data_IF_235729092554
#
_entry.id   IF_235729092554
#
_cell.length_a   1.000
_cell.length_b   1.000
_cell.length_c   1.000
_cell.angle_alpha   90.00
_cell.angle_beta   90.00
_cell.angle_gamma   90.00
#
_symmetry.space_group_name_H-M   'P 1'
#
loop_
_entity.id
_entity.type
_entity.pdbx_description
1 polymer ?
#
# COMPACT_ATOMS: atom_id res chain seq x y z
N UNK A 1 27.99 17.87 6.30
CA UNK A 1 29.44 17.23 4.95
C UNK A 1 29.64 16.07 4.79
N UNK A 2 29.34 15.20 5.99
CA UNK A 2 29.29 13.82 5.79
C UNK A 2 28.04 13.50 4.68
N UNK A 3 27.21 13.92 4.96
CA UNK A 3 25.86 13.71 3.86
C UNK A 3 26.06 14.15 2.17
N UNK A 4 27.07 15.06 2.02
CA UNK A 4 27.56 16.07 1.04
C UNK A 4 28.01 15.20 0.30
N UNK A 5 29.05 14.20 0.72
CA UNK A 5 30.53 13.36 0.77
C UNK A 5 29.67 12.11 -0.19
N UNK A 6 28.74 11.75 0.61
CA UNK A 6 27.81 10.46 0.50
C UNK A 6 26.99 10.76 -0.94
N UNK A 7 26.69 12.14 -0.81
CA UNK A 7 25.85 12.08 -2.44
C UNK A 7 26.50 12.25 -3.24
N UNK A 8 27.94 12.83 -3.41
CA UNK A 8 28.92 13.15 -4.19
C UNK A 8 29.37 11.85 -4.60
N UNK A 9 29.79 10.71 -3.46
CA UNK A 9 30.11 9.59 -3.99
C UNK A 9 28.93 8.40 -4.55
N UNK A 10 27.97 8.55 -3.92
CA UNK A 10 26.48 7.85 -5.22
C UNK A 10 26.02 8.57 -6.62
N UNK A 11 26.60 9.79 -6.72
CA UNK A 11 25.94 10.48 -7.66
C UNK A 11 26.99 10.33 -8.73
N UNK A 12 28.38 10.86 -8.61
CA UNK A 12 29.67 11.07 -9.47
C UNK A 12 30.63 9.79 -9.58
N UNK A 13 30.77 9.29 -8.27
CA UNK A 13 31.99 8.74 -8.15
C UNK A 13 31.86 7.01 -8.47
N UNK A 14 30.39 6.55 -8.16
CA UNK A 14 29.79 4.91 -8.86
C UNK A 14 29.72 4.86 -9.76
N UNK A 15 29.05 6.21 -10.87
CA UNK A 15 29.26 5.90 -11.98
C UNK A 15 30.12 5.88 -13.01
N UNK A 16 31.47 6.38 -12.38
CA UNK A 16 32.21 6.41 -12.97
C UNK A 16 33.51 5.62 -12.75
N UNK A 17 33.33 4.97 -11.94
CA UNK A 17 34.26 3.62 -11.57
C UNK A 17 33.13 2.24 -12.26
N UNK A 18 32.42 2.45 -12.91
CA UNK A 18 31.08 1.37 -13.09
C UNK A 18 31.82 1.82 -14.19
N UNK A 19 31.77 2.78 -14.98
CA UNK A 19 32.01 3.25 -16.67
C UNK A 19 34.00 3.14 -17.02
N UNK A 20 34.64 2.84 -15.86
CA UNK A 20 35.94 2.70 -16.22
C UNK A 20 36.53 1.14 -15.97
N UNK A 21 35.73 0.42 -14.83
CA UNK A 21 35.80 -1.04 -14.80
C UNK A 21 34.89 -1.48 -16.42
N UNK A 22 33.96 -1.37 -16.92
CA UNK A 22 33.55 -1.92 -18.29
C UNK A 22 34.60 -1.46 -19.28
N UNK A 23 34.95 -0.39 -19.60
CA UNK A 23 36.14 0.28 -20.31
C UNK A 23 37.68 -0.32 -20.12
N UNK A 24 37.60 -0.91 -19.10
CA UNK A 24 38.77 -1.75 -18.94
C UNK A 24 38.50 -3.30 -19.28
N UNK A 25 37.60 -3.84 -19.02
CA UNK A 25 36.70 -5.06 -19.55
C UNK A 25 36.79 -4.93 -21.00
N UNK A 26 36.41 -4.12 -21.91
CA UNK A 26 36.12 -4.08 -23.01
C UNK A 26 37.21 -3.90 -23.70
N UNK A 27 38.22 -3.46 -23.14
CA UNK A 27 40.20 -3.05 -23.74
C UNK A 27 40.92 -4.18 -23.46
N UNK A 28 40.41 -4.99 -22.94
CA UNK A 28 40.86 -6.41 -22.50
C UNK A 28 41.14 -7.31 -23.74
N UNK A 29 39.50 -7.00 -24.47
CA UNK A 29 38.79 -8.00 -25.38
C UNK A 29 39.71 -7.45 -26.97
N UNK A 30 39.98 -6.78 -26.60
CA UNK A 30 39.83 -6.10 -28.55
C UNK A 30 41.53 -6.15 -28.92
N UNK A 31 42.19 -6.41 -27.53
CA UNK A 31 43.93 -6.48 -28.29
C UNK A 31 44.50 -7.91 -28.15
N UNK A 32 43.74 -8.90 -28.95
CA UNK A 32 43.95 -9.97 -29.60
C UNK A 32 44.66 -10.27 -30.74
N UNK A 33 44.88 -8.72 -31.06
CA UNK A 33 44.93 -9.09 -32.97
C UNK A 33 46.32 -7.42 -33.03
N UNK A 34 47.45 -7.79 -32.35
CA UNK A 34 48.43 -7.15 -32.69
C UNK A 34 50.17 -7.58 -31.82
N UNK A 35 50.77 -8.49 -32.29
CA UNK A 35 51.97 -8.81 -31.43
C UNK A 35 53.27 -7.77 -31.67
N UNK A 36 53.32 -7.11 -30.85
CA UNK A 36 55.04 -6.92 -30.67
C UNK A 36 55.42 -7.18 -29.58
N UNK A 37 56.40 -7.57 -29.02
CA UNK A 37 57.61 -8.05 -27.48
C UNK A 37 57.00 -6.34 -26.61
N UNK A 38 56.29 -7.07 -25.76
CA UNK A 38 56.11 -6.34 -24.28
C UNK A 38 57.06 -6.60 -23.51
N UNK A 39 57.55 -5.70 -22.42
CA UNK A 39 58.63 -6.76 -21.62
C UNK A 39 58.27 -6.97 -20.61
N UNK A 40 58.65 -7.90 -19.50
CA UNK A 40 58.18 -8.63 -18.64
C UNK A 40 57.91 -7.49 -17.19
N UNK A 41 58.09 -6.04 -17.74
CA UNK A 41 57.81 -4.94 -16.72
C UNK A 41 56.73 -4.62 -16.85
N UNK A 42 56.11 -4.49 -17.73
CA UNK A 42 55.01 -3.58 -18.22
C UNK A 42 53.50 -4.77 -17.95
N UNK A 43 53.97 -5.78 -17.83
CA UNK A 43 53.03 -6.76 -16.67
C UNK A 43 53.36 -7.16 -15.90
N UNK A 44 54.16 -6.98 -15.03
CA UNK A 44 54.01 -6.21 -13.94
C UNK A 44 53.21 -5.32 -13.28
N UNK A 45 53.51 -4.30 -13.76
CA UNK A 45 52.40 -3.44 -13.43
C UNK A 45 51.54 -3.37 -13.97
N UNK A 46 50.76 -3.87 -14.83
CA UNK A 46 49.60 -3.94 -15.30
C UNK A 46 49.03 -5.12 -13.97
N UNK A 47 49.42 -6.18 -13.75
CA UNK A 47 49.39 -7.29 -12.79
C UNK A 47 48.94 -6.45 -11.15
N UNK A 48 49.88 -5.51 -10.98
CA UNK A 48 49.92 -4.74 -9.53
C UNK A 48 48.58 -3.67 -9.76
N UNK A 49 48.74 -2.90 -10.57
CA UNK A 49 47.62 -2.08 -10.69
C UNK A 49 45.78 -3.09 -10.65
N UNK A 50 45.89 -4.20 -11.36
CA UNK A 50 44.98 -5.20 -10.86
C UNK A 50 44.42 -5.48 -9.54
N UNK A 51 45.44 -5.73 -9.26
CA UNK A 51 45.60 -6.32 -7.60
C UNK A 51 45.26 -4.64 -6.97
N UNK A 52 45.49 -3.68 -6.62
CA UNK A 52 45.42 -2.75 -6.01
C UNK A 52 43.95 -2.12 -6.34
N UNK A 53 43.57 -2.09 -7.93
CA UNK A 53 42.15 -1.77 -7.99
C UNK A 53 41.28 -2.84 -7.46
N UNK A 54 41.37 -4.16 -7.47
CA UNK A 54 40.89 -5.39 -6.69
C UNK A 54 40.73 -5.18 -5.12
N UNK A 55 41.72 -4.99 -4.68
CA UNK A 55 41.74 -4.42 -3.22
C UNK A 55 41.14 -2.87 -2.79
N UNK A 56 40.92 -2.37 -3.22
CA UNK A 56 40.16 -1.04 -3.29
C UNK A 56 38.95 -0.70 -3.40
N UNK A 57 38.36 -2.24 -4.72
CA UNK A 57 37.00 -2.76 -4.69
C UNK A 57 36.48 -3.23 -3.97
N UNK A 58 37.56 -4.66 -3.17
CA UNK A 58 37.31 -4.73 -2.34
C UNK A 58 36.92 -4.04 -0.69
N UNK A 59 37.64 -3.00 -0.51
CA UNK A 59 37.27 -2.40 1.11
C UNK A 59 36.35 -1.36 0.26
N UNK A 60 35.82 -1.02 -0.63
CA UNK A 60 34.49 -0.41 -1.10
C UNK A 60 33.61 -0.88 -0.33
N UNK A 61 33.86 -2.50 -0.88
CA UNK A 61 32.91 -3.70 -0.97
C UNK A 61 32.76 -3.77 0.73
N UNK A 62 33.70 -3.92 1.03
CA UNK A 62 34.11 -4.07 2.51
C UNK A 62 33.24 -2.87 3.70
N UNK A 63 33.29 -1.94 3.06
CA UNK A 63 32.85 -0.31 3.43
C UNK A 63 31.50 -0.47 3.32
N UNK A 64 30.82 -0.32 2.18
CA UNK A 64 29.55 -0.93 1.51
C UNK A 64 29.03 -1.79 2.20
N UNK A 65 29.59 -2.60 3.04
CA UNK A 65 28.86 -3.87 3.98
C UNK A 65 28.05 -3.49 4.95
N UNK A 66 28.55 -2.80 5.09
CA UNK A 66 27.87 -2.13 6.54
C UNK A 66 28.16 -0.51 7.00
N UNK A 67 26.91 -0.05 5.93
CA UNK A 67 27.01 1.33 6.64
C UNK A 67 25.67 1.65 6.93
N UNK A 68 24.94 0.65 7.93
CA UNK A 68 24.26 0.68 9.41
C UNK A 68 24.99 0.37 10.72
N UNK A 69 25.74 0.88 10.77
CA UNK A 69 26.46 0.92 12.11
C UNK A 69 25.77 2.17 12.94
N UNK A 70 24.57 1.68 13.89
CA UNK A 70 23.99 1.70 14.51
C UNK A 70 23.65 2.76 15.58
N UNK A 71 24.06 4.01 15.41
CA UNK A 71 23.74 5.07 16.61
C UNK A 71 23.09 6.18 15.57
N UNK A 72 21.61 6.40 15.73
CA UNK A 72 21.09 7.10 15.33
C UNK A 72 21.63 8.22 15.83
N UNK A 73 21.32 9.30 14.70
CA UNK A 73 22.46 11.14 15.74
C UNK A 73 21.20 11.80 15.49
N UNK A 74 19.89 11.36 14.56
CA UNK A 74 18.74 12.43 14.51
C UNK A 74 17.70 11.62 14.06
N UNK A 75 16.44 12.48 14.43
CA UNK A 75 15.16 11.51 14.17
C UNK A 75 14.87 11.33 12.27
N UNK A 76 15.35 12.12 11.54
CA UNK A 76 15.78 12.33 10.12
C UNK A 76 16.40 10.64 9.91
N UNK A 77 17.30 10.48 10.85
CA UNK A 77 18.38 9.01 10.07
C UNK A 77 17.02 7.94 10.74
N UNK A 78 16.62 8.13 11.98
CA UNK A 78 15.11 6.78 11.96
C UNK A 78 14.26 7.06 10.89
N UNK A 79 13.83 7.57 10.53
CA UNK A 79 12.82 8.23 9.51
C UNK A 79 13.69 7.51 8.30
N UNK A 80 14.33 7.92 7.56
CA UNK A 80 14.93 7.46 7.09
C UNK A 80 15.50 5.51 6.97
N UNK A 81 16.01 5.29 7.94
CA UNK A 81 15.45 3.81 8.18
C UNK A 81 14.24 2.75 8.29
N UNK A 82 13.38 3.40 9.10
CA UNK A 82 12.14 2.98 8.80
C UNK A 82 11.46 3.36 7.45
N UNK A 83 11.78 4.24 6.82
CA UNK A 83 11.09 4.02 5.07
C UNK A 83 11.97 2.84 4.91
N UNK A 84 13.04 2.31 4.73
CA UNK A 84 14.29 1.27 3.88
C UNK A 84 13.51 0.21 4.69
N UNK A 85 13.44 -0.21 5.52
CA UNK A 85 12.81 -1.16 6.25
C UNK A 85 11.66 -1.35 5.89
N UNK A 86 10.61 -0.80 5.68
CA UNK A 86 9.39 -0.90 5.13
C UNK A 86 9.09 -1.30 3.53
N UNK A 87 10.11 -0.64 2.81
CA UNK A 87 10.60 -0.95 1.47
C UNK A 87 10.97 -2.65 1.23
N UNK A 88 12.08 -2.78 1.99
CA UNK A 88 12.72 -4.30 2.16
C UNK A 88 11.61 -5.37 2.58
N UNK A 89 10.24 -5.01 3.27
CA UNK A 89 9.43 -5.39 4.17
C UNK A 89 8.70 -6.25 3.03
N UNK A 90 8.16 -4.77 1.86
CA UNK A 90 7.02 -4.90 1.04
C UNK A 90 7.74 -5.53 -0.32
N UNK A 91 8.65 -5.51 -0.72
CA UNK A 91 9.78 -6.24 -1.27
C UNK A 91 9.34 -7.66 -1.18
N UNK A 92 9.39 -7.92 -0.07
CA UNK A 92 9.95 -9.74 0.46
C UNK A 92 8.16 -10.14 0.22
N UNK A 93 7.49 -9.14 0.80
CA UNK A 93 5.65 -9.77 0.52
C UNK A 93 5.51 -9.85 -1.06
N UNK A 94 6.11 -9.52 -1.99
CA UNK A 94 5.63 -9.55 -3.23
C UNK A 94 6.43 -10.83 -3.77
N UNK A 95 7.49 -11.48 -3.52
CA UNK A 95 8.41 -12.44 -3.22
C UNK A 95 8.02 -13.36 -2.49
N UNK A 96 7.31 -13.43 -2.03
CA UNK A 96 6.55 -14.83 -0.57
C UNK A 96 8.21 -15.34 -0.40
N UNK A 97 8.91 -13.94 0.41
CA UNK A 97 10.32 -14.12 0.94
C UNK A 97 9.82 -14.08 2.34
N UNK A 98 9.31 -15.19 3.23
CA UNK A 98 8.93 -14.87 4.20
C UNK A 98 10.40 -14.96 5.28
N UNK A 99 11.69 -15.61 5.27
CA UNK A 99 12.57 -15.34 5.68
C UNK A 99 13.05 -14.06 5.52
N UNK A 100 13.28 -13.12 4.48
CA UNK A 100 13.37 -12.10 4.91
C UNK A 100 12.67 -11.40 5.39
N UNK A 101 11.67 -11.59 5.41
CA UNK A 101 10.76 -10.95 6.50
C UNK A 101 10.59 -10.74 7.79
N UNK A 102 11.03 -12.17 8.61
CA UNK A 102 11.47 -12.83 9.52
C UNK A 102 12.57 -11.87 10.30
N UNK A 103 13.68 -11.63 9.21
CA UNK A 103 14.95 -11.35 9.63
C UNK A 103 14.72 -9.84 10.08
N UNK A 104 13.89 -9.22 9.95
CA UNK A 104 13.28 -8.06 10.11
C UNK A 104 12.61 -7.59 11.65
N UNK A 105 12.16 -8.72 12.42
CA UNK A 105 11.71 -9.09 13.60
C UNK A 105 12.41 -9.71 14.73
N UNK A 106 12.55 -8.68 15.62
CA UNK A 106 12.66 -9.84 16.95
C UNK A 106 11.87 -11.26 17.43
N UNK A 107 11.57 -12.06 16.43
CA UNK A 107 10.89 -13.17 16.72
C UNK A 107 10.96 -14.17 17.97
N UNK A 108 12.14 -13.69 18.87
CA UNK A 108 12.50 -13.84 20.18
C UNK A 108 12.07 -13.34 21.24
N UNK A 109 11.00 -12.60 20.84
CA UNK A 109 9.87 -11.54 21.64
C UNK A 109 8.98 -12.06 21.51
N UNK A 110 7.70 -12.20 22.86
CA UNK A 110 6.00 -12.35 21.91
C UNK A 110 5.82 -11.21 21.32
N UNK A 111 6.08 -9.89 21.42
CA UNK A 111 5.32 -8.71 20.23
C UNK A 111 6.03 -8.87 19.18
N UNK A 112 7.42 -8.99 18.90
CA UNK A 112 7.72 -9.22 17.69
C UNK A 112 7.52 -10.61 17.15
N UNK A 113 7.35 -11.70 17.65
CA UNK A 113 6.64 -12.87 16.97
C UNK A 113 5.18 -12.54 16.42
N UNK A 114 4.34 -11.87 16.94
CA UNK A 114 3.10 -11.60 16.88
C UNK A 114 3.16 -10.14 15.75
N UNK A 115 3.91 -9.58 15.87
CA UNK A 115 4.36 -8.63 14.58
C UNK A 115 4.71 -9.54 12.97
N UNK A 116 5.25 -10.43 13.20
CA UNK A 116 6.03 -10.73 12.15
C UNK A 116 4.72 -11.81 11.30
N UNK A 117 4.06 -12.52 12.43
CA UNK A 117 2.35 -13.52 12.14
C UNK A 117 1.74 -13.12 11.72
N UNK A 118 1.62 -11.84 11.74
CA UNK A 118 0.63 -10.86 10.90
C UNK A 118 1.07 -10.00 9.85
N UNK A 119 2.51 -10.01 9.84
CA UNK A 119 2.56 -9.53 8.03
C UNK A 119 2.59 -11.25 7.18
N UNK A 120 2.82 -12.22 7.54
CA UNK A 120 2.89 -13.71 7.35
C UNK A 120 1.02 -13.60 6.49
N UNK A 121 0.36 -13.19 7.75
CA UNK A 121 -0.89 -12.91 7.51
C UNK A 121 -1.39 -12.81 6.14
N UNK A 122 -0.92 -11.51 6.04
CA UNK A 122 -1.00 -10.08 5.18
C UNK A 122 -0.78 -10.85 3.24
N UNK A 123 0.53 -11.68 3.59
CA UNK A 123 1.70 -12.24 2.80
C UNK A 123 0.35 -13.17 1.63
N UNK A 124 0.01 -14.10 2.73
CA UNK A 124 -1.19 -15.08 1.77
C UNK A 124 -2.07 -14.82 1.85
N UNK A 125 -2.95 -13.29 2.49
CA UNK A 125 -3.87 -12.66 1.75
C UNK A 125 -3.62 -12.15 0.61
N UNK A 126 -2.43 -11.72 0.30
CA UNK A 126 -2.33 -10.81 -1.09
C UNK A 126 -2.38 -11.66 -2.03
N UNK A 127 -1.26 -12.65 -2.15
CA UNK A 127 -1.16 -14.22 -2.73
C UNK A 127 -2.80 -14.68 -2.94
N UNK A 128 -3.29 -15.09 -2.12
CA UNK A 128 -4.59 -15.70 -2.56
C UNK A 128 -5.27 -14.95 -3.34
N UNK A 129 -5.30 -13.48 -3.33
CA UNK A 129 -6.15 -12.55 -3.98
C UNK A 129 -5.71 -12.51 -4.95
N UNK A 130 -4.44 -12.51 -5.62
CA UNK A 130 -3.94 -12.60 -6.75
C UNK A 130 -4.26 -13.88 -7.78
N UNK A 131 -4.16 -14.69 -6.82
CA UNK A 131 -4.88 -15.87 -7.13
C UNK A 131 -5.70 -15.86 -8.31
N UNK A 132 -7.25 -15.20 -7.08
CA UNK A 132 -8.69 -15.08 -7.62
C UNK A 132 -8.23 -14.60 -8.24
N UNK A 133 -8.08 -13.22 -8.22
CA UNK A 133 -8.13 -12.05 -9.75
C UNK A 133 -7.44 -12.15 -10.73
N UNK A 134 -6.84 -12.97 -10.88
CA UNK A 134 -5.87 -13.10 -12.50
C UNK A 134 -5.04 -12.02 -12.32
N UNK A 135 -3.89 -11.65 -11.24
CA UNK A 135 -3.07 -10.46 -11.01
C UNK A 135 -1.76 -10.70 -10.40
N UNK A 136 -0.92 -9.95 -10.67
CA UNK A 136 0.37 -9.93 -10.21
C UNK A 136 0.10 -8.63 -9.24
N UNK A 137 0.81 -8.25 -8.07
CA UNK A 137 1.36 -7.16 -7.48
C UNK A 137 3.14 -7.39 -8.29
N UNK A 138 3.03 -5.97 -8.66
CA UNK A 138 4.28 -5.29 -9.97
C UNK A 138 5.35 -4.71 -8.43
N UNK A 139 4.22 -3.69 -7.95
CA UNK A 139 5.28 -3.18 -6.69
C UNK A 139 4.72 -2.79 -5.31
N UNK A 140 5.03 -2.70 -4.33
CA UNK A 140 4.58 -1.93 -3.29
C UNK A 140 5.19 -0.95 -2.58
N UNK A 141 4.49 0.05 -2.54
CA UNK A 141 5.98 1.11 -1.96
C UNK A 141 5.12 2.08 -1.29
N UNK A 142 6.08 2.25 0.27
CA UNK A 142 5.51 2.55 1.56
C UNK A 142 5.76 4.01 1.24
N UNK A 143 5.15 4.93 1.69
CA UNK A 143 5.61 6.22 2.26
C UNK A 143 5.21 6.61 3.52
N UNK A 144 6.23 6.68 4.51
CA UNK A 144 5.95 6.66 5.74
C UNK A 144 6.45 8.82 6.33
N UNK A 145 5.53 8.84 7.09
CA UNK A 145 5.60 10.16 7.63
C UNK A 145 5.48 9.85 9.47
N UNK A 146 6.84 9.96 9.45
CA UNK A 146 6.67 9.74 11.43
C UNK A 146 6.05 11.24 11.70
N UNK A 147 5.33 10.53 13.14
CA UNK A 147 4.70 11.80 13.65
C UNK A 147 5.58 12.04 15.05
N UNK A 148 5.78 11.17 15.80
CA UNK A 148 6.65 11.17 16.32
C UNK A 148 7.57 10.01 17.28
N UNK A 149 8.55 10.45 17.82
CA UNK A 149 9.87 9.72 17.84
C UNK A 149 10.30 9.45 19.48
N UNK A 150 10.30 8.34 19.95
CA UNK A 150 10.66 8.41 21.74
C UNK A 150 11.83 7.64 21.96
N UNK A 151 13.27 8.01 21.84
CA UNK A 151 14.26 6.88 22.08
C UNK A 151 14.92 6.87 23.54
N UNK A 152 15.32 5.45 23.64
CA UNK A 152 15.60 5.20 24.88
C UNK A 152 17.00 4.37 24.49
N UNK A 153 18.09 3.83 25.36
CA UNK A 153 19.23 3.54 24.95
C UNK A 153 19.16 2.28 23.87
N UNK A 154 17.76 1.57 24.41
CA UNK A 154 18.07 0.10 23.63
C UNK A 154 16.64 -0.40 23.21
N UNK A 155 15.94 0.84 23.04
CA UNK A 155 14.61 0.90 22.43
C UNK A 155 14.08 2.62 21.91
N UNK A 156 13.79 2.02 20.59
CA UNK A 156 12.71 3.33 19.50
C UNK A 156 11.74 3.09 19.31
N UNK A 157 10.70 3.89 20.11
CA UNK A 157 8.72 4.25 19.67
C UNK A 157 8.64 5.10 19.15
N UNK A 158 7.75 4.60 18.14
CA UNK A 158 7.55 5.18 16.84
C UNK A 158 6.07 5.36 16.46
N UNK A 159 5.39 6.75 16.59
CA UNK A 159 4.34 6.78 15.66
C UNK A 159 4.39 7.17 14.53
N UNK A 160 3.83 6.55 13.46
CA UNK A 160 3.81 6.77 11.90
C UNK A 160 2.68 6.68 11.50
N UNK A 161 2.64 7.18 10.02
CA UNK A 161 1.39 7.08 9.38
C UNK A 161 2.39 6.68 7.84
N UNK A 162 1.59 5.65 7.73
CA UNK A 162 2.18 4.77 6.06
C UNK A 162 1.01 5.29 5.08
N UNK A 163 1.39 5.46 4.08
CA UNK A 163 0.70 5.14 2.73
C UNK A 163 1.51 4.23 1.50
N UNK A 164 0.72 3.17 1.72
CA UNK A 164 0.87 2.23 0.66
C UNK A 164 0.32 2.30 -0.42
N UNK A 165 1.09 2.47 -1.58
CA UNK A 165 0.97 2.71 -3.12
C UNK A 165 0.75 0.82 -3.28
N UNK A 166 0.10 0.45 -3.63
CA UNK A 166 -0.02 -1.02 -4.64
C UNK A 166 -0.18 -1.12 -5.60
N UNK A 167 0.43 -0.90 -6.75
CA UNK A 167 0.80 -1.65 -8.07
C UNK A 167 0.77 -2.99 -8.72
N UNK A 168 -0.42 -3.18 -9.35
CA UNK A 168 -0.86 -4.41 -10.00
C UNK A 168 -1.05 -4.41 -11.16
N UNK A 169 -0.81 -5.63 -11.96
CA UNK A 169 -1.37 -5.86 -13.55
C UNK A 169 -1.94 -7.53 -13.35
N UNK A 170 -2.49 -7.29 -14.40
CA UNK A 170 -3.50 -8.24 -15.01
C UNK A 170 -2.42 -9.56 -15.70
N UNK A 171 -2.93 -10.75 -15.59
CA UNK A 171 -1.73 -11.42 -16.00
C UNK A 171 -2.11 -11.96 -17.55
N UNK A 172 -2.98 -11.18 -18.06
CA UNK A 172 -3.01 -11.18 -19.89
C UNK A 172 -2.79 -9.79 -19.94
N UNK A 173 -2.94 -8.73 -19.24
CA UNK A 173 -1.87 -7.23 -19.87
C UNK A 173 -1.23 -6.82 -19.03
N UNK A 174 0.18 -7.39 -18.82
CA UNK A 174 0.98 -7.00 -17.76
C UNK A 174 1.83 -5.68 -18.33
N UNK A 175 1.44 -4.80 -19.00
CA UNK A 175 1.70 -3.53 -19.78
C UNK A 175 1.10 -2.82 -18.97
N UNK A 176 -0.38 -2.95 -18.50
CA UNK A 176 -1.77 -2.35 -17.59
C UNK A 176 -1.37 -2.07 -16.47
N UNK A 177 -0.59 -0.66 -15.92
CA UNK A 177 -0.90 -0.95 -13.97
C UNK A 177 -1.94 -0.46 -13.78
N UNK A 178 -2.54 -0.98 -12.83
CA UNK A 178 -3.54 -0.66 -11.76
C UNK A 178 -2.30 -0.10 -10.46
N UNK A 179 -3.49 1.17 -9.72
CA UNK A 179 -2.72 1.84 -8.80
C UNK A 179 -3.85 1.59 -7.82
N UNK A 180 -3.85 1.44 -6.69
CA UNK A 180 -4.25 1.75 -5.57
C UNK A 180 -3.50 2.12 -3.85
N UNK A 181 -4.06 2.40 -3.36
CA UNK A 181 -3.68 2.82 -1.96
C UNK A 181 -4.29 2.98 -0.93
N UNK A 182 -3.78 1.97 0.15
CA UNK A 182 -3.93 1.85 1.64
C UNK A 182 -3.37 2.83 2.98
N UNK A 183 -3.97 3.46 3.51
CA UNK A 183 -3.32 4.29 4.64
C UNK A 183 -3.38 3.70 5.95
N UNK A 184 -2.27 3.49 6.43
CA UNK A 184 -2.43 3.14 8.48
C UNK A 184 -1.48 3.76 9.14
N UNK A 185 -2.03 3.81 10.56
CA UNK A 185 -1.37 4.20 11.66
C UNK A 185 -0.78 3.25 12.05
N UNK A 186 0.74 3.54 12.73
CA UNK A 186 1.79 2.55 13.47
C UNK A 186 1.68 3.03 14.40
N UNK A 187 2.17 1.99 15.50
CA UNK A 187 2.59 2.26 16.79
C UNK A 187 3.49 0.93 16.36
N UNK A 188 4.92 1.13 16.56
CA UNK A 188 6.26 0.81 16.40
C UNK A 188 7.54 0.68 17.00
N UNK A 189 7.88 0.01 18.12
CA UNK A 189 8.89 -0.35 18.89
C UNK A 189 9.94 -0.72 17.79
N UNK A 190 11.23 -0.45 18.15
CA UNK A 190 12.35 -1.06 17.49
C UNK A 190 13.52 -1.24 18.67
N UNK A 191 13.95 -2.09 18.44
CA UNK A 191 15.21 -2.85 19.48
C UNK A 191 16.34 -3.22 18.81
N UNK A 192 17.70 -2.83 19.82
CA UNK A 192 19.01 -3.09 19.53
C UNK A 192 19.10 -4.43 19.60
N UNK A 193 19.45 -5.43 18.73
CA UNK A 193 19.96 -7.17 18.69
C UNK A 193 21.28 -7.27 18.15
N UNK A 194 22.16 -7.20 18.49
CA UNK A 194 23.60 -8.29 17.66
C UNK A 194 24.12 -6.75 16.39
N UNK A 195 23.40 -5.27 17.20
CA UNK A 195 24.19 -4.50 15.88
C UNK A 195 23.20 -4.07 14.99
N UNK A 196 22.12 -5.06 14.95
CA UNK A 196 21.07 -4.47 14.18
C UNK A 196 19.81 -3.88 14.80
N UNK A 197 18.93 -3.13 14.04
CA UNK A 197 17.60 -2.48 14.56
C UNK A 197 16.45 -3.68 14.13
N UNK A 198 15.67 -4.19 14.79
CA UNK A 198 14.94 -4.88 14.44
C UNK A 198 13.21 -4.25 15.23
N UNK A 199 12.18 -4.74 14.11
CA UNK A 199 10.81 -4.46 15.03
C UNK A 199 10.33 -5.57 16.24
N UNK A 200 10.85 -5.34 17.32
CA UNK A 200 10.39 -5.73 18.74
C UNK A 200 8.54 -5.66 18.96
N UNK A 201 7.71 -5.04 18.38
CA UNK A 201 6.65 -4.46 18.32
C UNK A 201 5.83 -3.88 17.43
N UNK A 202 4.78 -3.95 16.77
CA UNK A 202 4.56 -3.43 15.83
C UNK A 202 2.87 -4.02 15.98
N UNK A 203 1.93 -2.74 16.26
CA UNK A 203 0.32 -2.80 16.16
C UNK A 203 -0.01 -1.66 14.97
N UNK A 204 -0.89 -1.95 14.17
CA UNK A 204 -1.78 -1.03 13.27
C UNK A 204 -3.31 -1.89 12.96
N UNK A 205 -4.06 -1.19 12.35
CA UNK A 205 -5.16 -2.24 11.64
C UNK A 205 -4.95 -2.32 10.47
N UNK A 206 -5.06 -3.85 10.52
CA UNK A 206 -4.02 -4.59 9.11
C UNK A 206 -5.76 -4.31 8.14
N UNK A 207 -5.83 -3.88 6.54
CA UNK A 207 -6.70 -4.40 6.10
C UNK A 207 -6.96 -6.06 5.30
N UNK A 208 -5.83 -6.39 5.88
CA UNK A 208 -5.66 -8.47 5.33
C UNK A 208 -6.61 -8.91 6.75
N UNK A 209 -6.81 -8.55 7.65
CA UNK A 209 -6.76 -9.52 8.96
C UNK A 209 -8.12 -10.54 8.51
N UNK A 210 -8.68 -10.22 7.79
CA UNK A 210 -9.86 -11.36 7.27
C UNK A 210 -9.41 -12.56 6.48
N UNK A 211 -9.44 -13.55 6.58
CA UNK A 211 -8.81 -14.77 5.46
C UNK A 211 -9.38 -14.72 4.41
N UNK A 212 -8.84 -14.75 2.86
CA UNK A 212 -9.32 -15.34 1.87
C UNK A 212 -9.16 -16.78 1.71
N UNK A 213 -10.25 -17.80 1.65
CA UNK A 213 -10.17 -19.07 1.53
C UNK A 213 -10.37 -19.54 -0.07
N UNK A 214 -9.71 -19.94 -0.78
CA UNK A 214 -9.59 -20.08 -2.14
C UNK A 214 -10.79 -21.09 -2.29
N UNK A 215 -10.24 -22.53 -1.55
CA UNK A 215 -11.00 -23.86 -1.30
C UNK A 215 -12.77 -23.75 -1.57
N UNK A 216 -12.97 -22.60 -0.72
CA UNK A 216 -14.35 -22.35 -0.76
C UNK A 216 -15.17 -21.77 -2.34
N UNK A 217 -14.63 -21.11 -2.79
CA UNK A 217 -14.98 -20.61 -4.48
C UNK A 217 -14.58 -21.27 -5.34
N UNK A 218 -15.40 -20.89 -6.41
CA UNK A 218 -14.60 -21.64 -8.34
C UNK A 218 -13.98 -20.06 -8.61
N UNK A 219 -12.38 -20.23 -8.05
CA UNK A 219 -11.30 -19.87 -8.10
C UNK A 219 -11.25 -19.49 -10.01
N UNK A 220 -10.87 -20.69 -10.56
CA UNK A 220 -10.82 -20.49 -12.06
C UNK A 220 -12.02 -19.69 -12.87
N UNK A 221 -13.18 -20.36 -12.87
CA UNK A 221 -14.58 -19.33 -13.62
C UNK A 221 -15.01 -18.03 -12.87
N UNK A 222 -13.97 -17.85 -11.90
CA UNK A 222 -13.89 -16.50 -10.92
C UNK A 222 -12.81 -15.26 -11.97
N UNK A 223 -11.61 -16.33 -12.08
CA UNK A 223 -11.06 -14.92 -12.91
C UNK A 223 -10.87 -15.31 -13.88
N UNK A 224 -11.78 -16.20 -14.54
CA UNK A 224 -11.37 -16.30 -16.58
C UNK A 224 -12.54 -15.39 -16.44
N UNK A 225 -13.60 -15.16 -15.69
CA UNK A 225 -14.61 -13.93 -15.74
C UNK A 225 -14.08 -12.65 -15.76
N UNK A 226 -13.39 -12.61 -15.04
CA UNK A 226 -12.75 -10.97 -14.70
C UNK A 226 -11.40 -10.89 -15.79
N UNK A 227 -10.87 -11.77 -16.32
CA UNK A 227 -10.11 -11.94 -17.21
C UNK A 227 -10.60 -11.46 -18.48
N UNK A 228 -12.06 -11.80 -18.78
CA UNK A 228 -12.69 -11.63 -19.71
C UNK A 228 -13.87 -10.15 -20.45
N UNK A 229 -13.52 -9.55 -19.00
CA UNK A 229 -13.99 -8.09 -18.60
C UNK A 229 -12.90 -7.04 -19.37
N UNK A 230 -13.25 -5.86 -19.80
CA UNK A 230 -12.30 -4.70 -20.44
C UNK A 230 -12.83 -3.66 -19.62
N UNK A 231 -12.10 -2.37 -19.80
CA UNK A 231 -12.31 -1.11 -19.25
C UNK A 231 -13.50 -0.32 -19.56
N UNK A 232 -14.13 0.21 -18.18
CA UNK A 232 -15.67 0.75 -18.84
C UNK A 232 -15.17 2.41 -18.65
N UNK A 233 -16.19 2.94 -19.43
CA UNK A 233 -15.78 4.62 -19.57
C UNK A 233 -16.97 4.74 -18.50
N UNK A 234 -16.58 5.87 -18.02
CA UNK A 234 -17.43 6.81 -17.19
C UNK A 234 -17.00 8.50 -17.65
N UNK A 235 -17.20 9.00 -18.68
CA UNK A 235 -16.48 10.08 -19.14
C UNK A 235 -18.45 10.76 -19.33
N UNK A 236 -19.44 9.66 -19.15
CA UNK A 236 -20.72 10.52 -18.97
C UNK A 236 -21.33 10.05 -17.73
N UNK A 237 -20.81 10.10 -16.43
CA UNK A 237 -21.73 10.27 -15.23
C UNK A 237 -22.33 10.94 -14.60
N UNK A 238 -22.01 11.78 -14.83
CA UNK A 238 -22.85 13.49 -14.82
C UNK A 238 -22.07 14.03 -13.28
N UNK A 239 -22.06 15.46 -13.48
CA UNK A 239 -20.78 16.43 -12.19
C UNK A 239 -21.21 16.41 -11.47
N UNK A 240 -22.53 15.40 -10.80
CA UNK A 240 -22.51 15.30 -9.56
C UNK A 240 -21.59 14.55 -8.93
N UNK A 241 -21.45 12.83 -9.66
CA UNK A 241 -20.96 12.06 -9.30
C UNK A 241 -19.56 12.49 -9.55
N UNK A 242 -18.83 13.05 -10.42
CA UNK A 242 -17.62 13.52 -10.54
C UNK A 242 -17.04 14.19 -9.57
N UNK A 243 -17.88 15.29 -8.91
CA UNK A 243 -17.17 16.17 -7.48
C UNK A 243 -17.49 15.00 -6.20
N UNK A 244 -18.35 14.08 -6.41
CA UNK A 244 -18.52 13.31 -5.25
C UNK A 244 -17.18 12.31 -5.30
N UNK A 245 -16.78 12.05 -6.21
CA UNK A 245 -15.22 11.26 -6.29
C UNK A 245 -13.96 12.10 -6.19
N UNK A 246 -14.03 13.03 -6.86
CA UNK A 246 -12.97 14.36 -6.42
C UNK A 246 -12.82 14.32 -4.81
N UNK A 247 -14.09 14.55 -4.21
CA UNK A 247 -14.15 14.80 -2.89
C UNK A 247 -13.38 13.50 -2.23
N UNK A 248 -13.91 12.50 -2.56
CA UNK A 248 -13.44 11.11 -1.96
C UNK A 248 -11.86 11.32 -2.31
N UNK A 249 -11.57 11.26 -3.24
CA UNK A 249 -9.95 11.08 -3.77
C UNK A 249 -9.28 12.33 -2.64
N UNK A 250 -9.43 13.91 -2.56
CA UNK A 250 -9.04 14.85 -1.92
C UNK A 250 -8.69 14.48 -0.19
N UNK A 251 -9.84 13.60 0.55
CA UNK A 251 -10.51 13.34 1.82
C UNK A 251 -10.54 11.96 2.65
N UNK A 252 -9.61 11.17 1.75
CA UNK A 252 -9.06 10.05 2.00
C UNK A 252 -8.30 9.91 3.26
N UNK A 253 -8.08 10.80 3.40
CA UNK A 253 -6.53 10.90 4.71
C UNK A 253 -5.82 10.18 4.61
N UNK A 254 -5.24 8.85 5.15
CA UNK A 254 -3.86 8.34 5.14
C UNK A 254 -3.79 7.94 3.72
N UNK A 255 -4.69 7.80 2.81
CA UNK A 255 -3.92 6.91 1.44
C UNK A 255 -4.55 7.89 0.33
N UNK A 256 -4.71 9.40 1.03
CA UNK A 256 -4.81 10.20 -0.09
C UNK A 256 -3.57 10.10 -1.20
N UNK A 257 -3.76 11.50 -2.29
CA UNK A 257 -2.37 11.04 -2.84
C UNK A 257 -1.27 12.45 -2.18
N UNK A 258 -0.29 12.54 -2.19
CA UNK A 258 0.97 13.30 -1.37
C UNK A 258 0.25 14.76 -1.55
N UNK A 259 0.04 15.26 -2.93
CA UNK A 259 -0.87 16.60 -2.84
C UNK A 259 -1.62 16.96 -2.43
N UNK A 260 -2.36 16.01 -1.57
CA UNK A 260 -3.60 16.49 -0.89
C UNK A 260 -3.01 16.52 1.27
N UNK A 261 -2.07 16.11 1.41
CA UNK A 261 -1.49 16.28 2.37
C UNK A 261 -1.74 14.71 3.54
N UNK A 262 -2.33 14.08 3.09
CA UNK A 262 -3.02 13.01 3.72
C UNK A 262 -3.96 13.38 5.13
N UNK A 263 -4.93 14.41 4.53
CA UNK A 263 -5.41 15.33 5.44
C UNK A 263 -7.22 14.25 5.27
N UNK A 264 -7.73 14.52 6.42
CA UNK A 264 -9.15 14.66 6.18
C UNK A 264 -9.93 15.77 6.33
N UNK A 265 -11.54 16.15 6.18
CA UNK A 265 -11.49 17.47 6.05
C UNK A 265 -12.24 18.31 7.29
N UNK A 266 -11.58 18.78 7.75
CA UNK A 266 -11.17 19.75 9.23
C UNK A 266 -12.91 20.14 9.66
N UNK A 267 -13.66 20.52 8.68
CA UNK A 267 -15.18 20.62 9.02
C UNK A 267 -16.24 19.56 9.94
N UNK A 268 -15.58 18.58 9.64
CA UNK A 268 -15.87 16.82 10.38
C UNK A 268 -15.03 16.97 11.13
N UNK A 269 -15.63 15.71 12.36
CA UNK A 269 -14.87 15.43 13.66
C UNK A 269 -14.65 13.92 12.73
N UNK A 270 -13.38 13.42 12.91
CA UNK A 270 -12.86 12.45 12.98
C UNK A 270 -13.36 11.37 13.91
N UNK A 271 -14.24 10.52 13.54
CA UNK A 271 -14.08 9.34 14.50
C UNK A 271 -13.60 7.76 14.55
N UNK A 272 -12.44 7.70 13.47
CA UNK A 272 -11.79 6.40 13.51
C UNK A 272 -11.63 5.82 14.98
N UNK A 273 -11.05 6.44 16.08
CA UNK A 273 -10.89 6.19 16.97
C UNK A 273 -12.57 5.99 18.17
N UNK A 274 -13.31 6.17 18.27
CA UNK A 274 -14.47 6.19 18.21
C UNK A 274 -16.19 4.95 17.63
N UNK A 275 -14.96 4.16 16.80
CA UNK A 275 -16.00 3.03 16.49
C UNK A 275 -15.93 2.87 14.52
N UNK A 276 -15.48 3.80 14.34
CA UNK A 276 -15.21 4.56 12.87
C UNK A 276 -15.66 5.45 12.15
N UNK A 277 -15.07 6.01 10.90
CA UNK A 277 -15.43 7.18 10.05
C UNK A 277 -16.12 6.73 9.05
N UNK A 278 -16.40 5.21 8.76
CA UNK A 278 -16.70 5.18 7.15
C UNK A 278 -17.95 5.92 6.83
N UNK A 279 -19.30 5.56 7.52
CA UNK A 279 -20.40 6.17 7.29
C UNK A 279 -20.34 7.74 7.30
N UNK A 280 -19.79 8.46 7.87
CA UNK A 280 -19.42 9.74 7.60
C UNK A 280 -18.70 10.17 7.02
N UNK A 281 -17.70 9.50 6.47
CA UNK A 281 -16.54 10.04 4.85
C UNK A 281 -18.05 9.79 3.72
N UNK A 282 -18.12 8.73 3.90
CA UNK A 282 -19.74 8.26 2.93
C UNK A 282 -21.06 9.66 2.87
N UNK A 283 -21.30 9.47 4.23
CA UNK A 283 -22.07 10.79 4.18
C UNK A 283 -21.33 12.32 3.48
N UNK A 284 -20.30 12.26 4.18
CA UNK A 284 -18.83 13.63 3.22
C UNK A 284 -19.58 13.57 2.18
N UNK A 285 -18.70 12.75 1.51
CA UNK A 285 -18.54 12.64 0.03
C UNK A 285 -20.02 12.96 -0.78
N UNK A 286 -21.48 12.43 -0.32
CA UNK A 286 -22.89 12.25 -0.77
C UNK A 286 -23.69 14.28 -0.91
N UNK A 287 -22.80 14.62 0.51
CA UNK A 287 -23.12 15.77 0.83
C UNK A 287 -22.47 16.78 0.06
N UNK A 288 -21.37 17.04 0.09
CA UNK A 288 -20.17 17.85 -0.05
C UNK A 288 -19.72 17.96 -1.80
N UNK A 289 -19.69 16.56 -2.58
CA UNK A 289 -19.24 16.37 -3.59
C UNK A 289 -20.70 16.42 -4.30
N UNK A 290 -21.28 15.37 -3.69
CA UNK A 290 -23.08 14.47 -4.31
C UNK A 290 -24.10 16.08 -4.49
N UNK A 291 -23.88 16.82 -3.71
CA UNK A 291 -25.08 17.89 -3.43
C UNK A 291 -26.26 17.43 -3.47
N UNK A 292 -26.58 16.00 -2.17
CA UNK A 292 -27.45 15.66 -1.77
C UNK A 292 -27.94 16.87 -0.19
N UNK A 293 -28.87 16.79 -0.23
CA UNK A 293 -29.77 17.69 0.49
C UNK A 293 -29.62 16.68 1.74
N UNK A 294 -29.14 17.75 3.14
CA UNK A 294 -29.39 17.19 4.32
C UNK A 294 -30.61 17.41 5.16
N UNK A 295 -31.28 16.16 5.72
CA UNK A 295 -32.44 16.46 6.34
C UNK A 295 -32.75 15.86 7.52
N UNK A 296 -34.05 15.90 8.75
CA UNK A 296 -33.79 15.94 9.94
C UNK A 296 -33.24 14.70 10.55
N UNK A 297 -33.21 13.28 9.12
CA UNK A 297 -32.89 12.11 9.82
C UNK A 297 -31.54 12.03 9.36
N UNK A 298 -31.15 12.85 8.29
CA UNK A 298 -29.59 12.18 7.77
C UNK A 298 -28.87 13.81 7.78
N UNK A 299 -28.47 13.84 8.86
CA UNK A 299 -27.80 15.20 9.16
C UNK A 299 -26.57 15.54 9.79
N UNK A 300 -25.54 16.45 10.09
CA UNK A 300 -24.56 16.81 10.54
C UNK A 300 -24.54 18.29 10.79
N UNK A 301 -24.47 18.72 11.50
CA UNK A 301 -24.51 20.11 12.37
C UNK A 301 -23.72 20.35 13.53
N UNK A 302 -23.50 21.60 13.90
CA UNK A 302 -22.88 21.85 15.21
C UNK A 302 -23.28 21.38 16.74
N UNK A 303 -24.27 20.31 16.76
CA UNK A 303 -24.98 19.60 17.59
C UNK A 303 -24.42 18.27 17.54
N UNK A 304 -24.04 17.93 16.52
CA UNK A 304 -23.15 16.28 15.93
C UNK A 304 -24.08 16.04 14.99
N UNK A 305 -24.04 14.43 14.99
CA UNK A 305 -23.89 14.18 13.69
C UNK A 305 -25.39 12.66 13.85
N UNK A 306 -26.71 12.79 13.13
CA UNK A 306 -27.69 11.52 13.40
C UNK A 306 -27.03 10.08 13.25
N UNK A 307 -27.37 8.84 13.27
CA UNK A 307 -27.10 7.51 13.04
C UNK A 307 -26.98 7.33 11.88
N UNK A 308 -28.10 8.16 10.89
CA UNK A 308 -27.93 7.53 9.25
C UNK A 308 -27.17 8.57 9.02
N UNK A 309 -26.28 9.41 9.59
CA UNK A 309 -24.87 9.62 9.22
C UNK A 309 -23.68 9.15 9.33
N UNK A 310 -23.58 8.62 10.78
CA UNK A 310 -22.35 8.46 11.07
C UNK A 310 -22.02 7.08 11.14
N UNK A 311 -23.30 6.06 11.49
CA UNK A 311 -23.16 4.16 11.57
C UNK A 311 -23.93 3.66 10.23
N UNK A 312 -22.95 2.46 9.70
CA UNK A 312 -22.99 2.13 8.59
C UNK A 312 -23.91 1.47 8.12
N UNK A 313 -25.03 1.08 9.25
CA UNK A 313 -26.48 0.36 8.92
C UNK A 313 -27.03 1.00 8.82
N UNK A 314 -27.03 2.67 10.18
CA UNK A 314 -28.20 3.61 10.15
C UNK A 314 -27.97 4.46 8.29
N UNK A 315 -26.83 4.41 7.99
CA UNK A 315 -26.91 4.96 6.83
C UNK A 315 -27.21 3.98 5.47
N UNK A 316 -26.48 2.83 5.15
CA UNK A 316 -27.30 2.02 4.02
C UNK A 316 -28.82 2.02 4.26
N UNK A 317 -29.54 1.66 5.59
CA UNK A 317 -31.20 1.82 5.30
C UNK A 317 -31.46 2.69 5.27
N UNK A 318 -30.90 4.03 5.64
CA UNK A 318 -31.80 5.40 5.48
C UNK A 318 -31.78 5.66 3.65
N UNK A 319 -30.45 5.10 3.07
CA UNK A 319 -30.36 5.92 1.94
C UNK A 319 -30.86 4.81 0.86
N UNK A 320 -31.59 3.46 1.49
CA UNK A 320 -32.30 2.40 0.21
C UNK A 320 -34.29 3.15 1.21
N UNK A 321 -34.37 3.09 2.01
CA UNK A 321 -35.95 3.35 2.60
C UNK A 321 -36.10 5.01 2.13
N UNK A 322 -34.94 6.19 2.05
CA UNK A 322 -35.54 6.99 1.47
C UNK A 322 -35.49 7.26 0.03
N UNK A 323 -35.08 6.40 -1.01
CA UNK A 323 -35.44 5.97 -2.04
C UNK A 323 -33.97 7.01 -2.79
N UNK A 324 -33.25 7.44 -2.01
CA UNK A 324 -32.10 8.02 -2.71
C UNK A 324 -30.83 7.02 -3.17
N UNK A 325 -31.51 5.83 -2.70
CA UNK A 325 -30.69 4.87 -3.16
C UNK A 325 -31.23 3.23 -3.51
N UNK A 326 -31.06 2.39 -4.53
CA UNK A 326 -31.36 1.23 -4.84
C UNK A 326 -30.68 -0.09 -4.62
N UNK A 327 -30.87 -1.18 -4.20
CA UNK A 327 -30.06 -2.43 -4.34
C UNK A 327 -30.07 -2.98 -5.95
N UNK A 328 -28.23 -2.93 -5.88
CA UNK A 328 -27.99 -3.91 -7.13
C UNK A 328 -28.16 -5.19 -6.96
N UNK A 329 -27.58 -5.50 -5.69
CA UNK A 329 -27.49 -7.07 -5.42
C UNK A 329 -26.60 -7.35 -4.00
N UNK A 330 -27.08 -8.11 -3.22
CA UNK A 330 -26.80 -8.72 -2.18
C UNK A 330 -26.23 -10.17 -2.14
N UNK A 331 -25.58 -10.26 -1.29
CA UNK A 331 -24.88 -11.88 -0.67
C UNK A 331 -23.17 -11.95 -0.48
N UNK A 332 -22.78 -13.28 -0.22
CA UNK A 332 -21.08 -13.60 -0.63
C UNK A 332 -20.85 -12.89 -2.09
N UNK A 333 -19.63 -13.11 -2.21
CA UNK A 333 -18.77 -12.61 -2.87
C UNK A 333 -18.75 -13.50 -4.27
N UNK A 334 -18.97 -14.83 -3.96
CA UNK A 334 -19.65 -15.28 -5.33
C UNK A 334 -20.60 -14.76 -5.98
N UNK A 335 -21.78 -14.49 -5.03
CA UNK A 335 -23.26 -14.42 -5.58
C UNK A 335 -23.26 -12.79 -6.46
N UNK A 336 -22.26 -11.82 -5.88
CA UNK A 336 -22.09 -10.23 -6.00
C UNK A 336 -21.17 -9.95 -6.96
N UNK A 337 -20.24 -10.78 -7.04
CA UNK A 337 -19.02 -10.15 -8.15
C UNK A 337 -19.10 -9.77 -9.56
N UNK A 338 -20.35 -10.96 -10.23
CA UNK A 338 -20.46 -10.45 -11.81
C UNK A 338 -21.22 -9.16 -11.46
N UNK A 339 -22.06 -8.82 -10.36
CA UNK A 339 -22.67 -7.85 -10.40
C UNK A 339 -22.10 -6.75 -9.72
N UNK A 340 -21.36 -6.40 -9.30
CA UNK A 340 -20.04 -5.33 -9.02
C UNK A 340 -19.64 -4.01 -10.59
N UNK A 341 -19.85 -5.04 -11.04
CA UNK A 341 -19.81 -4.34 -12.98
C UNK A 341 -20.33 -3.29 -13.45
N UNK A 342 -21.95 -3.42 -12.39
CA UNK A 342 -23.25 -2.36 -12.48
C UNK A 342 -22.24 -1.24 -11.79
N UNK A 343 -21.90 -1.32 -10.46
CA UNK A 343 -21.86 -0.27 -9.63
C UNK A 343 -20.84 1.49 -10.98
N UNK A 344 -21.10 2.59 -10.39
CA UNK A 344 -21.10 3.59 -10.85
C UNK A 344 -20.08 4.17 -9.82
N UNK A 345 -19.04 5.31 -10.36
CA UNK A 345 -18.67 6.26 -9.41
C UNK A 345 -19.53 6.95 -8.67
N UNK A 346 -19.72 7.11 -7.23
CA UNK A 346 -20.61 7.74 -6.71
C UNK A 346 -21.10 6.78 -6.01
N UNK A 347 -21.77 5.44 -6.43
CA UNK A 347 -22.50 4.35 -5.65
C UNK A 347 -21.47 3.94 -4.46
N UNK A 348 -22.19 2.88 -3.91
CA UNK A 348 -21.55 2.20 -2.62
C UNK A 348 -21.75 0.90 -2.35
N UNK A 349 -20.51 0.53 -1.72
CA UNK A 349 -20.48 -0.67 -1.29
C UNK A 349 -20.43 -0.97 0.42
N UNK A 350 -21.89 -1.68 1.05
CA UNK A 350 -22.14 -1.94 2.17
C UNK A 350 -21.71 -3.36 2.35
N UNK A 351 -20.61 -3.60 3.66
CA UNK A 351 -20.07 -4.87 4.32
C UNK A 351 -20.98 -5.23 5.85
N UNK A 352 -21.07 -6.10 5.38
CA UNK A 352 -22.30 -7.01 6.27
C UNK A 352 -21.67 -7.99 7.30
N UNK A 353 -21.30 -7.96 8.31
CA UNK A 353 -20.58 -9.15 8.93
C UNK A 353 -21.52 -9.46 9.96
N UNK A 354 -21.99 -11.11 10.50
CA UNK A 354 -22.59 -11.34 11.39
C UNK A 354 -24.12 -10.62 11.27
N UNK A 355 -24.80 -10.47 10.20
CA UNK A 355 -25.64 -9.62 10.14
C UNK A 355 -26.14 -8.23 9.86
N UNK A 356 -24.86 -7.92 10.70
CA UNK A 356 -25.07 -6.17 10.27
C UNK A 356 -24.22 -5.44 9.78
N UNK A 357 -24.15 -4.28 8.94
CA UNK A 357 -23.62 -3.45 8.07
C UNK A 357 -22.46 -2.70 9.31
N UNK A 358 -21.39 -3.18 9.00
CA UNK A 358 -20.44 -2.92 9.40
C UNK A 358 -19.37 -1.78 9.03
N UNK A 359 -19.41 -1.85 7.58
CA UNK A 359 -18.42 -0.65 6.91
C UNK A 359 -18.93 -0.49 5.85
N UNK A 360 -18.85 0.92 5.09
CA UNK A 360 -19.15 1.37 3.87
C UNK A 360 -18.00 2.25 2.77
N UNK A 361 -17.66 1.66 1.75
CA UNK A 361 -17.22 2.55 1.08
C UNK A 361 -17.74 2.85 -0.12
N UNK A 362 -16.98 4.02 -1.05
CA UNK A 362 -17.78 4.98 -1.97
C UNK A 362 -17.41 4.16 -3.03
N UNK A 363 -17.65 3.80 -4.73
CA UNK A 363 -17.48 3.29 -5.93
C UNK A 363 -16.56 4.96 -6.18
N UNK A 364 -15.12 5.01 -6.63
CA UNK A 364 -14.16 5.88 -7.10
C UNK A 364 -14.29 5.86 -8.15
N UNK A 365 -14.03 4.79 -9.12
CA UNK A 365 -13.97 3.72 -9.93
C UNK A 365 -13.53 2.73 -10.60
N UNK A 366 -13.18 2.33 -11.85
CA UNK A 366 -12.33 0.83 -11.74
C UNK A 366 -11.46 0.41 -12.78
N UNK A 367 -11.03 -0.42 -12.29
CA UNK A 367 -9.19 -0.96 -12.74
C UNK A 367 -9.82 -1.25 -14.57
N UNK A 368 -8.54 -1.48 -15.19
CA UNK A 368 -8.42 -2.01 -16.95
C UNK A 368 -9.00 -3.03 -16.92
N UNK A 369 -9.60 -3.12 -15.81
CA UNK A 369 -10.64 -4.75 -16.84
C UNK A 369 -11.99 -4.50 -16.06
N UNK A 370 -11.94 -2.90 -15.76
CA UNK A 370 -13.50 -2.85 -15.38
C UNK A 370 -14.05 -2.92 -13.68
N UNK A 371 -12.92 -3.60 -13.27
CA UNK A 371 -13.35 -4.00 -11.95
C UNK A 371 -13.53 -3.07 -11.14
N UNK A 372 -14.33 -2.87 -9.92
CA UNK A 372 -14.88 -1.86 -9.28
C UNK A 372 -13.82 -1.29 -7.88
N UNK A 373 -13.42 0.10 -7.90
CA UNK A 373 -12.72 0.12 -7.22
C UNK A 373 -13.22 1.34 -6.05
N UNK A 374 -12.92 1.48 -4.81
CA UNK A 374 -13.36 1.81 -3.98
C UNK A 374 -12.44 2.68 -2.91
N UNK A 375 -13.33 3.93 -2.46
CA UNK A 375 -12.43 5.04 -1.24
C UNK A 375 -13.29 5.06 0.09
N UNK A 376 -12.95 5.03 0.85
CA UNK A 376 -13.11 4.85 2.29
C UNK A 376 -12.35 5.46 3.63
N UNK A 377 -12.66 5.72 4.80
CA UNK A 377 -12.24 5.82 6.20
C UNK A 377 -12.43 4.35 6.71
N UNK A 378 -11.64 4.23 8.04
CA UNK A 378 -11.39 2.97 9.07
C UNK A 378 -10.56 1.85 8.15
N UNK A 379 -9.17 2.36 7.95
CA UNK A 379 -8.21 1.52 7.33
C UNK A 379 -8.27 2.65 5.93
N UNK A 380 -7.51 3.71 5.47
CA UNK A 380 -8.32 4.23 4.81
C UNK A 380 -7.39 3.68 3.23
N UNK A 381 -8.34 4.08 2.66
CA UNK A 381 -8.47 3.53 0.91
C UNK A 381 -8.66 4.41 0.00
N UNK A 382 -8.03 4.30 -0.79
CA UNK A 382 -8.05 5.13 -2.21
C UNK A 382 -7.69 4.15 -3.69
N UNK A 383 -8.76 4.24 -4.23
CA UNK A 383 -8.87 3.69 -5.58
C UNK A 383 -8.48 1.60 -5.15
N UNK A 384 -8.96 1.21 -4.13
CA UNK A 384 -8.49 -0.15 -3.62
C UNK A 384 -9.89 -1.36 -4.12
N UNK A 385 -9.57 -2.30 -4.66
CA UNK A 385 -10.38 -3.06 -5.78
C UNK A 385 -11.56 -3.62 -3.88
N UNK A 386 -13.10 -3.61 -4.78
CA UNK A 386 -13.67 -3.34 -3.45
C UNK A 386 -14.08 -4.35 -2.38
N UNK A 387 -13.23 -5.87 -2.64
CA UNK A 387 -13.44 -6.91 -1.84
C UNK A 387 -11.99 -7.03 -1.51
N UNK A 388 -10.82 -6.38 -2.00
CA UNK A 388 -10.03 -6.29 -1.26
C UNK A 388 -9.68 -6.39 -0.07
N UNK A 389 -9.13 -7.38 0.68
CA UNK A 389 -9.17 -6.94 2.44
C UNK A 389 -10.19 -7.73 3.14
N UNK A 390 -11.28 -8.39 2.52
CA UNK A 390 -12.10 -8.91 3.05
C UNK A 390 -12.39 -10.17 3.01
N UNK A 391 -13.10 -10.82 3.48
CA UNK A 391 -13.44 -12.37 3.69
C UNK A 391 -14.39 -12.69 2.35
N UNK A 392 -14.46 -13.82 2.03
CA UNK A 392 -15.11 -14.21 1.14
C UNK A 392 -16.02 -15.18 1.78
N UNK A 393 -16.10 -15.56 2.94
CA UNK A 393 -17.06 -16.62 3.23
C UNK A 393 -17.95 -15.73 4.43
N UNK A 394 -17.50 -14.79 5.39
CA UNK A 394 -17.66 -14.29 6.71
C UNK A 394 -18.42 -12.97 6.44
N UNK A 395 -18.57 -11.88 5.20
CA UNK A 395 -18.92 -11.07 4.65
C UNK A 395 -19.86 -11.53 3.71
N UNK A 396 -21.16 -10.63 3.89
CA UNK A 396 -21.95 -10.38 2.94
C UNK A 396 -21.73 -9.27 2.62
N UNK A 397 -22.08 -8.94 1.01
CA UNK A 397 -21.84 -7.30 0.35
C UNK A 397 -23.51 -7.21 0.10
N UNK A 398 -23.37 -5.18 -0.06
CA UNK A 398 -24.59 -4.53 -0.63
C UNK A 398 -23.59 -3.99 -1.54
N UNK A 399 -24.60 -4.04 -2.87
CA UNK A 399 -24.13 -3.34 -3.89
C UNK A 399 -25.11 -2.27 -3.95
N UNK A 400 -24.71 -1.04 -4.33
CA UNK A 400 -25.82 0.13 -3.72
C UNK A 400 -25.56 0.84 -4.86
N UNK A 401 -26.71 1.04 -5.90
CA UNK A 401 -26.62 2.47 -6.59
C UNK A 401 -27.45 3.33 -6.11
N UNK A 402 -26.58 4.87 -6.22
CA UNK A 402 -27.20 6.40 -5.42
C UNK A 402 -28.02 6.78 -6.93
N UNK A 403 -28.69 7.64 -6.47
CA UNK A 403 -29.52 8.25 -7.36
C UNK A 403 -28.94 9.42 -7.49
N UNK A 404 -28.68 10.09 -8.17
CA UNK A 404 -27.81 11.73 -7.93
C UNK A 404 -28.81 12.60 -8.83
#
# INVERSE_FOLDING_TARGET
>A
MKSLISKFFSNFIAPIAIYLTIKVLFLGKGAQYMMSPFTKKDNEFKTRSAIIMALFLLTVLVLYKDPILNVFNSNDEISEYVQLLFQMRNKAIIGMDLESIESLYDVGSKYGQWAYEYEIRKVKYLHNWEQKQGVKFVEIIPKIVVKNIKMDEEIISINLLCNTEYKYAYVDKEEEINTSRIGTYHILELVKRDDKWLISKEWYNDPFTDSLKLDNIKVDSIKEYILSQGPRDFSNIGERRENAVQYAHRYCGAASEEKYGFEYNKKYRNYNSRGGDCANFASQILYEGGQFKKNYTWNYDKNGATRAWLNAQGFKDYMISSGRASLIAYGNYEKVYKASYKLLPGDFVAYEKKGKVTHISVVTGADSKGYSLVTCHNTDRNNVPWDLGWSNSNIRFWLVRVHY
#
